data_IF_096359734358
#
_entry.id   IF_096359734358
#
_cell.length_a   1.000
_cell.length_b   1.000
_cell.length_c   1.000
_cell.angle_alpha   90.00
_cell.angle_beta   90.00
_cell.angle_gamma   90.00
#
_symmetry.space_group_name_H-M   'P 1'
#
loop_
_entity.id
_entity.type
_entity.pdbx_description
1 polymer ?
#
# COMPACT_ATOMS: atom_id res chain seq x y z
N UNK A 1 9.66 1.42 14.35
CA UNK A 1 8.88 2.87 15.21
C UNK A 1 8.20 2.60 16.66
N UNK A 2 7.78 1.56 16.98
CA UNK A 2 7.19 0.94 18.39
C UNK A 2 8.34 1.53 19.80
N UNK A 3 9.17 1.81 19.00
CA UNK A 3 10.08 2.33 20.33
C UNK A 3 9.97 3.71 20.84
N UNK A 4 9.64 4.66 19.61
CA UNK A 4 9.76 5.70 19.87
C UNK A 4 8.26 7.12 20.63
N UNK A 5 8.18 6.02 21.84
CA UNK A 5 6.69 6.30 22.17
C UNK A 5 7.02 7.83 22.88
N UNK A 6 7.73 8.77 22.98
CA UNK A 6 7.26 10.41 23.29
C UNK A 6 7.04 10.73 21.88
N UNK A 7 8.05 10.53 20.59
CA UNK A 7 7.85 10.95 19.38
C UNK A 7 6.42 10.83 19.26
N UNK A 8 5.78 9.67 19.49
CA UNK A 8 4.42 9.62 19.09
C UNK A 8 3.51 10.28 19.71
N UNK A 9 3.58 10.23 20.88
CA UNK A 9 2.50 11.21 21.98
C UNK A 9 2.72 12.56 21.63
N UNK A 10 4.09 13.41 21.00
CA UNK A 10 4.05 14.55 20.55
C UNK A 10 3.32 14.50 19.60
N UNK A 11 3.10 13.53 18.39
CA UNK A 11 2.51 13.76 17.38
C UNK A 11 0.98 13.53 17.15
N UNK A 12 0.38 12.76 18.35
CA UNK A 12 -0.58 12.74 18.45
C UNK A 12 -1.53 14.19 19.54
N UNK A 13 -0.43 14.83 20.31
CA UNK A 13 -0.61 15.22 21.21
C UNK A 13 -0.89 17.03 20.43
N UNK A 14 -0.34 17.11 19.18
CA UNK A 14 -0.16 18.55 19.08
C UNK A 14 -1.33 18.44 17.08
N UNK A 15 -1.58 17.20 17.07
CA UNK A 15 -2.65 16.71 16.30
C UNK A 15 -2.34 17.40 14.46
N UNK A 16 -2.90 17.45 13.91
CA UNK A 16 -2.96 18.14 12.45
C UNK A 16 -3.53 19.57 12.10
N UNK A 17 -4.30 19.93 12.83
CA UNK A 17 -5.45 21.04 12.48
C UNK A 17 -4.47 22.90 12.89
N UNK A 18 -2.98 22.48 13.07
CA UNK A 18 -2.03 23.78 13.15
C UNK A 18 -1.18 23.43 11.89
N UNK A 19 -1.05 24.56 11.24
CA UNK A 19 0.04 24.39 10.20
C UNK A 19 1.17 24.21 10.40
N UNK A 20 1.61 24.83 11.97
CA UNK A 20 2.67 24.62 12.37
C UNK A 20 2.69 23.02 13.17
N UNK A 21 2.34 22.45 13.72
CA UNK A 21 1.99 21.20 14.39
C UNK A 21 3.01 19.95 14.17
N UNK A 22 3.63 19.65 14.93
CA UNK A 22 4.69 18.62 14.71
C UNK A 22 4.56 17.83 13.75
N UNK A 23 3.26 17.08 13.57
CA UNK A 23 3.07 16.20 12.28
C UNK A 23 2.72 16.77 11.23
N UNK A 24 2.61 17.75 10.87
CA UNK A 24 2.26 18.54 9.47
C UNK A 24 4.26 19.09 9.11
N UNK A 25 5.12 19.32 10.13
CA UNK A 25 6.05 19.42 9.82
C UNK A 25 7.16 18.15 9.36
N UNK A 26 6.95 16.88 9.54
CA UNK A 26 7.50 15.93 9.65
C UNK A 26 7.54 15.83 7.72
N UNK A 27 8.43 15.28 6.91
CA UNK A 27 8.46 14.56 5.77
C UNK A 27 7.88 13.74 5.51
N UNK A 28 7.61 12.67 6.35
CA UNK A 28 7.43 11.50 6.64
C UNK A 28 5.40 11.55 6.96
N UNK A 29 4.24 11.63 5.70
CA UNK A 29 3.04 11.98 5.98
C UNK A 29 2.54 10.85 6.77
N UNK A 30 2.53 9.67 6.90
CA UNK A 30 2.26 8.72 7.79
C UNK A 30 1.97 9.23 9.30
N UNK A 31 3.17 9.83 9.57
CA UNK A 31 2.58 10.38 11.22
C UNK A 31 1.63 11.40 11.09
N UNK A 32 1.08 12.05 9.84
CA UNK A 32 -0.37 12.85 9.87
C UNK A 32 -1.10 11.97 9.41
N UNK A 33 -1.07 10.81 8.84
CA UNK A 33 -2.49 10.20 8.80
C UNK A 33 -2.35 9.27 9.77
N UNK A 34 -1.89 8.78 10.61
CA UNK A 34 -1.70 8.72 12.03
C UNK A 34 -2.78 9.33 13.08
N UNK A 35 -1.85 10.52 13.15
CA UNK A 35 -2.50 11.77 13.90
C UNK A 35 -3.78 12.45 13.46
N UNK A 36 -4.07 12.28 12.26
CA UNK A 36 -5.38 12.71 11.90
C UNK A 36 -6.42 10.96 12.56
N UNK A 37 -6.06 9.71 11.71
CA UNK A 37 -6.80 8.69 11.91
C UNK A 37 -7.24 8.85 13.80
N UNK A 38 -6.18 9.32 14.37
CA UNK A 38 -6.23 9.52 16.32
C UNK A 38 -6.33 11.08 16.70
N UNK A 39 -7.04 11.68 16.07
CA UNK A 39 -6.85 13.43 16.17
C UNK A 39 -7.45 13.86 17.57
N UNK A 40 -6.64 13.15 18.93
CA UNK A 40 -7.01 13.49 20.14
C UNK A 40 -6.71 14.92 20.42
N UNK A 41 -5.88 15.42 19.63
CA UNK A 41 -5.68 17.03 19.94
C UNK A 41 -6.69 18.14 19.79
N UNK A 42 -7.99 17.25 18.77
CA UNK A 42 -8.92 18.48 18.49
C UNK A 42 -10.22 17.72 19.13
N UNK A 43 -10.13 16.14 19.37
CA UNK A 43 -11.68 15.75 19.51
C UNK A 43 -11.64 14.75 21.10
N UNK A 44 -10.51 15.29 21.75
CA UNK A 44 -10.08 14.63 23.14
C UNK A 44 -10.56 13.00 23.35
N UNK A 45 -10.82 12.04 23.66
CA UNK A 45 -11.31 10.90 23.88
C UNK A 45 -12.45 10.52 22.49
N UNK A 46 -13.27 11.27 22.43
CA UNK A 46 -14.17 10.83 20.93
C UNK A 46 -13.38 10.59 20.17
N UNK A 47 -12.14 10.69 19.77
CA UNK A 47 -11.13 10.49 18.71
C UNK A 47 -11.51 9.34 18.16
N UNK A 48 -11.91 8.43 19.15
CA UNK A 48 -11.52 6.32 19.03
C UNK A 48 -13.01 6.42 18.96
N UNK A 49 -13.92 7.26 18.91
CA UNK A 49 -15.27 7.03 18.21
C UNK A 49 -15.64 6.95 17.12
N UNK A 50 -14.92 7.82 16.49
CA UNK A 50 -15.10 7.73 14.94
C UNK A 50 -14.79 6.77 14.20
N UNK A 51 -15.52 5.99 12.86
CA UNK A 51 -15.12 5.34 12.03
C UNK A 51 -13.49 4.91 11.25
N UNK A 52 -12.76 6.40 11.09
CA UNK A 52 -11.46 5.99 10.85
C UNK A 52 -10.44 5.35 12.06
N UNK A 53 -10.98 5.63 13.67
CA UNK A 53 -9.99 5.27 14.60
C UNK A 53 -10.02 3.84 14.82
N UNK A 54 -11.67 2.93 14.27
CA UNK A 54 -11.75 1.69 14.50
C UNK A 54 -11.95 0.97 13.49
N UNK A 55 -12.82 0.93 12.39
CA UNK A 55 -13.05 0.23 11.63
C UNK A 55 -11.57 0.47 10.53
N UNK A 56 -11.65 2.08 10.00
CA UNK A 56 -10.59 2.09 9.41
C UNK A 56 -9.31 1.66 9.53
N UNK A 57 -8.69 1.62 10.63
CA UNK A 57 -7.68 1.40 11.43
C UNK A 57 -7.20 -0.51 11.53
N UNK A 58 -8.89 -1.13 11.58
CA UNK A 58 -8.73 -2.63 11.59
C UNK A 58 -8.49 -2.78 10.12
N UNK A 59 -9.28 -2.11 9.03
CA UNK A 59 -9.34 -2.40 7.81
C UNK A 59 -7.83 -2.32 7.01
N UNK A 60 -7.14 -1.26 7.05
CA UNK A 60 -6.25 -1.18 7.24
C UNK A 60 -4.87 -1.66 7.33
N UNK A 61 -5.06 -3.04 8.88
CA UNK A 61 -4.36 -3.30 9.75
C UNK A 61 -4.69 -4.77 8.45
N UNK A 62 -5.85 -5.29 8.56
CA UNK A 62 -5.68 -6.75 7.95
C UNK A 62 -5.50 -6.37 6.26
N UNK A 63 -5.33 -5.30 5.44
CA UNK A 63 -5.38 -4.73 4.36
C UNK A 63 -3.60 -4.80 4.31
N UNK A 64 -2.78 -4.44 5.21
CA UNK A 64 -1.12 -4.72 5.29
C UNK A 64 -0.23 -6.20 5.70
N UNK A 65 -1.41 -7.12 6.71
CA UNK A 65 -1.05 -7.98 6.87
C UNK A 65 -1.35 -8.72 5.50
N UNK A 66 -2.16 -8.69 4.92
CA UNK A 66 -2.54 -9.59 3.66
C UNK A 66 -1.51 -9.13 2.25
N UNK A 67 -0.78 -7.96 2.41
CA UNK A 67 0.37 -7.44 1.67
C UNK A 67 1.58 -8.40 1.85
N UNK A 68 1.73 -8.50 3.30
CA UNK A 68 2.87 -9.08 3.87
C UNK A 68 2.75 -10.52 3.41
N UNK A 69 1.68 -11.25 3.75
CA UNK A 69 1.72 -12.64 3.73
C UNK A 69 1.27 -13.00 2.42
N UNK A 70 0.85 -12.03 1.39
CA UNK A 70 1.30 -12.02 0.27
C UNK A 70 2.45 -12.24 -0.48
N UNK A 71 3.23 -11.25 -0.12
CA UNK A 71 4.71 -10.76 0.03
C UNK A 71 5.52 -11.79 0.30
N UNK A 72 5.11 -12.84 1.42
CA UNK A 72 6.24 -14.38 1.56
C UNK A 72 6.18 -15.31 0.45
N UNK A 73 5.02 -15.20 -0.16
CA UNK A 73 4.53 -15.92 -1.55
C UNK A 73 5.22 -15.68 -2.76
N UNK A 74 5.04 -14.26 -3.47
CA UNK A 74 5.59 -13.20 -4.40
C UNK A 74 5.34 -12.36 -4.00
N UNK A 75 6.65 -11.58 -4.09
CA UNK A 75 6.99 -10.00 -4.31
C UNK A 75 6.46 -9.13 -5.12
N UNK A 76 5.87 -9.84 -5.97
CA UNK A 76 5.36 -8.80 -6.84
C UNK A 76 3.45 -8.81 -7.21
N UNK A 77 3.30 -9.84 -6.09
CA UNK A 77 1.53 -9.38 -5.82
C UNK A 77 1.81 -9.02 -4.08
N UNK A 78 2.95 -8.48 -3.84
CA UNK A 78 2.86 -7.16 -2.54
C UNK A 78 2.83 -5.91 -3.28
N UNK A 79 3.99 -6.10 -3.83
CA UNK A 79 4.18 -4.78 -4.92
C UNK A 79 2.90 -4.57 -5.88
N UNK A 80 2.05 -5.29 -6.39
CA UNK A 80 0.90 -4.63 -7.13
C UNK A 80 -0.01 -4.20 -6.19
N UNK A 81 -0.33 -4.88 -4.85
CA UNK A 81 -1.25 -4.44 -4.23
C UNK A 81 -0.67 -3.46 -3.42
N UNK A 82 0.30 -3.26 -2.92
CA UNK A 82 0.53 -1.49 -2.42
C UNK A 82 1.12 -0.55 -3.16
N UNK A 83 0.86 -0.99 -5.15
CA UNK A 83 0.63 0.15 -5.80
C UNK A 83 -0.46 0.28 -6.02
N UNK A 84 -1.74 -0.66 -6.25
CA UNK A 84 -3.21 -0.32 -6.08
C UNK A 84 -3.55 0.61 -5.41
N UNK A 85 -2.78 0.41 -3.75
CA UNK A 85 -3.49 1.09 -2.46
C UNK A 85 -3.24 2.67 -2.68
N UNK A 86 -1.36 2.67 -3.02
CA UNK A 86 -0.88 3.74 -2.67
C UNK A 86 -0.75 5.28 -4.10
N UNK A 87 -0.74 4.10 -5.49
CA UNK A 87 -0.98 5.19 -6.48
C UNK A 87 -1.73 6.43 -6.51
N UNK A 88 -2.86 5.74 -6.38
CA UNK A 88 -4.24 7.16 -6.46
C UNK A 88 -4.12 8.21 -5.62
N UNK A 89 -2.84 8.05 -4.77
CA UNK A 89 -2.65 9.14 -3.49
C UNK A 89 -1.40 9.72 -4.34
N UNK A 90 -0.96 9.77 -5.07
CA UNK A 90 0.09 10.23 -5.56
C UNK A 90 -0.17 11.23 -6.53
N UNK A 91 -0.07 12.65 -6.61
CA UNK A 91 0.00 13.71 -7.61
C UNK A 91 0.86 14.45 -7.95
N UNK A 92 1.97 14.14 -8.16
CA UNK A 92 3.59 14.55 -8.76
C UNK A 92 4.42 12.60 -9.24
N UNK A 93 4.99 12.75 -10.15
CA UNK A 93 6.01 11.49 -10.43
C UNK A 93 7.05 11.74 -9.81
N UNK A 94 7.93 12.77 -9.25
CA UNK A 94 8.82 12.74 -8.00
C UNK A 94 7.98 11.95 -7.19
N UNK A 95 6.65 12.13 -6.30
CA UNK A 95 6.15 11.57 -5.40
C UNK A 95 5.90 9.63 -5.78
N UNK A 96 5.72 9.54 -6.75
CA UNK A 96 5.89 8.02 -7.42
C UNK A 96 7.27 7.60 -7.25
N UNK A 97 8.50 8.26 -8.08
CA UNK A 97 9.37 7.85 -7.78
C UNK A 97 10.33 8.11 -5.89
N UNK A 98 9.98 8.89 -5.89
CA UNK A 98 10.40 8.95 -4.10
C UNK A 98 10.07 7.51 -3.17
N UNK A 99 9.03 7.03 -3.86
CA UNK A 99 8.39 5.57 -2.85
C UNK A 99 9.13 4.60 -3.93
N UNK A 100 9.95 3.58 -2.91
CA UNK A 100 10.40 2.36 -3.29
C UNK A 100 9.99 1.54 -4.18
N UNK A 101 8.61 1.10 -3.20
CA UNK A 101 7.42 0.10 -3.97
C UNK A 101 7.07 0.95 -4.77
N UNK A 102 6.18 1.75 -5.05
CA UNK A 102 6.02 2.36 -5.95
C UNK A 102 7.17 2.74 -7.67
N UNK A 103 8.34 3.04 -7.40
CA UNK A 103 9.09 3.52 -8.23
C UNK A 103 9.90 1.97 -8.57
N UNK A 104 9.65 0.61 -7.68
CA UNK A 104 10.40 -0.21 -8.53
C UNK A 104 8.64 -0.94 -9.35
N UNK A 105 7.61 -0.89 -8.92
CA UNK A 105 6.66 -1.37 -9.77
C UNK A 105 6.83 -0.60 -11.32
N UNK A 106 6.86 0.94 -10.84
CA UNK A 106 6.82 2.09 -12.22
C UNK A 106 8.13 1.24 -13.41
N UNK A 107 9.33 0.70 -12.81
CA UNK A 107 10.01 0.06 -13.53
C UNK A 107 10.20 -1.03 -14.25
N UNK A 108 9.71 -2.09 -13.32
CA UNK A 108 9.23 -3.03 -13.97
C UNK A 108 8.19 -3.45 -14.88
N UNK A 109 7.04 -2.60 -15.05
CA UNK A 109 6.15 -1.67 -15.62
C UNK A 109 6.70 -1.33 -16.90
N UNK A 110 7.49 -0.98 -17.44
CA UNK A 110 8.19 0.39 -18.43
C UNK A 110 9.26 -0.54 -18.87
N UNK A 111 9.79 -2.00 -18.14
CA UNK A 111 11.10 -2.80 -18.67
C UNK A 111 12.26 -2.23 -18.79
N UNK A 112 12.18 -0.90 -17.15
CA UNK A 112 13.60 0.05 -17.42
C UNK A 112 14.44 -1.14 -16.10
N UNK A 113 15.90 -1.57 -16.22
CA UNK A 113 16.03 -2.01 -15.42
C UNK A 113 16.55 -1.60 -14.42
N UNK A 114 17.12 -1.83 -12.94
CA UNK A 114 17.42 -1.18 -11.98
C UNK A 114 18.62 -0.69 -11.69
N UNK A 115 19.44 -0.88 -12.78
CA UNK A 115 20.32 0.49 -13.45
C UNK A 115 19.86 1.54 -13.55
N UNK A 116 18.39 2.16 -13.77
CA UNK A 116 18.33 3.13 -14.59
C UNK A 116 17.93 4.23 -13.53
N UNK A 117 17.54 3.93 -12.00
CA UNK A 117 18.27 4.43 -11.08
C UNK A 117 19.37 5.46 -10.36
N UNK A 118 20.52 4.93 -11.63
CA UNK A 118 21.45 5.81 -11.47
C UNK A 118 21.11 6.98 -12.77
N UNK A 119 20.42 7.48 -13.41
CA UNK A 119 20.16 8.15 -14.24
C UNK A 119 19.83 9.66 -13.53
N UNK A 120 20.14 10.76 -13.77
CA UNK A 120 19.51 12.13 -13.61
C UNK A 120 18.16 11.27 -13.32
N UNK A 121 17.82 12.38 -12.07
CA UNK A 121 16.30 11.82 -11.99
C UNK A 121 15.23 13.22 -12.71
N UNK A 122 15.84 13.95 -13.56
CA UNK A 122 15.02 14.65 -14.24
C UNK A 122 14.94 14.34 -15.37
N UNK A 123 16.15 13.82 -15.72
CA UNK A 123 15.70 12.81 -17.26
C UNK A 123 14.86 11.17 -16.94
N UNK A 124 15.34 11.12 -15.66
CA UNK A 124 13.94 9.66 -15.21
C UNK A 124 12.80 9.90 -15.10
N UNK A 125 11.87 11.74 -14.84
CA UNK A 125 10.82 11.95 -14.52
C UNK A 125 10.01 12.16 -15.76
N UNK A 126 11.07 12.71 -16.91
CA UNK A 126 10.97 13.03 -18.20
C UNK A 126 10.10 11.58 -18.61
N UNK A 127 11.18 10.80 -18.65
CA UNK A 127 10.98 9.37 -19.20
C UNK A 127 9.73 8.85 -19.07
N UNK A 128 9.59 8.84 -17.44
CA UNK A 128 8.34 8.49 -17.03
C UNK A 128 6.93 8.94 -17.30
N UNK A 129 7.17 10.78 -17.03
CA UNK A 129 6.05 11.23 -17.39
C UNK A 129 5.51 11.21 -19.46
N UNK A 130 6.71 10.71 -20.18
CA UNK A 130 6.24 10.85 -21.15
C UNK A 130 5.30 9.20 -21.34
N UNK A 131 5.35 8.30 -20.47
CA UNK A 131 4.84 7.23 -20.91
C UNK A 131 3.42 6.78 -19.78
N UNK A 132 3.42 7.31 -18.90
CA UNK A 132 2.53 7.75 -17.80
C UNK A 132 1.74 8.88 -17.25
N UNK A 133 0.53 9.33 -17.41
CA UNK A 133 0.03 10.34 -17.09
C UNK A 133 -0.55 9.83 -15.46
N UNK A 134 -0.51 11.17 -14.83
CA UNK A 134 -0.35 10.48 -13.12
C UNK A 134 -1.81 10.71 -12.67
N UNK A 135 -2.89 11.43 -13.64
CA UNK A 135 -4.30 11.13 -13.73
C UNK A 135 -4.81 9.61 -13.82
N UNK A 136 -3.72 8.69 -14.57
CA UNK A 136 -4.28 7.39 -15.23
C UNK A 136 -4.53 7.03 -14.22
N UNK A 137 -3.13 7.30 -12.91
CA UNK A 137 -3.13 6.38 -11.62
C UNK A 137 -4.63 6.65 -10.41
N UNK A 138 -5.27 7.73 -11.01
CA UNK A 138 -6.31 8.12 -9.99
C UNK A 138 -7.51 7.62 -10.57
N UNK A 139 -7.77 6.73 -12.11
CA UNK A 139 -8.62 6.18 -12.86
C UNK A 139 -8.79 4.63 -12.43
N UNK A 140 -10.02 4.40 -11.70
CA UNK A 140 -9.66 2.59 -11.09
C UNK A 140 -9.71 1.73 -12.75
N UNK A 141 -9.99 1.77 -13.36
CA UNK A 141 -10.08 1.55 -14.87
C UNK A 141 -8.47 0.99 -15.41
N UNK A 142 -8.36 2.27 -15.18
CA UNK A 142 -6.64 2.32 -16.18
C UNK A 142 -5.89 2.33 -15.19
N UNK A 143 -5.93 2.03 -13.72
CA UNK A 143 -4.80 1.77 -12.54
C UNK A 143 -4.67 0.21 -13.01
N UNK A 144 -6.13 -0.25 -12.92
CA UNK A 144 -5.99 -2.06 -13.20
C UNK A 144 -5.29 -2.25 -14.54
N UNK A 145 -5.73 -1.52 -15.58
CA UNK A 145 -4.80 -2.03 -16.68
C UNK A 145 -3.79 -1.69 -16.91
N UNK A 146 -3.07 -0.94 -15.73
CA UNK A 146 -1.18 -1.11 -15.55
C UNK A 146 -0.96 -2.07 -14.29
N UNK A 147 -1.47 -2.10 -13.11
CA UNK A 147 -1.01 -3.31 -12.65
C UNK A 147 -0.75 -4.46 -13.17
N UNK A 148 -2.28 -5.01 -14.09
CA UNK A 148 -2.22 -6.55 -15.57
C UNK A 148 -0.91 -6.17 -15.82
N UNK A 149 0.07 -5.05 -16.67
CA UNK A 149 1.40 -5.03 -17.44
C UNK A 149 1.95 -5.27 -16.44
N UNK A 150 1.97 -4.88 -15.07
CA UNK A 150 3.16 -5.17 -14.11
C UNK A 150 3.13 -6.45 -13.99
N UNK A 151 2.10 -7.23 -13.57
CA UNK A 151 2.36 -8.33 -13.33
C UNK A 151 2.51 -9.55 -14.08
N UNK A 152 2.33 -9.81 -15.54
CA UNK A 152 2.69 -9.75 -16.84
C UNK A 152 4.16 -9.87 -16.85
N UNK A 153 4.56 -8.69 -16.92
CA UNK A 153 6.37 -8.65 -17.19
C UNK A 153 6.59 -9.16 -15.94
N UNK A 154 6.39 -8.95 -14.63
CA UNK A 154 7.08 -9.49 -13.45
C UNK A 154 7.16 -11.17 -13.40
N UNK A 155 5.97 -11.47 -13.70
CA UNK A 155 5.97 -12.99 -14.32
C UNK A 155 7.26 -13.24 -14.80
N UNK A 156 7.28 -12.83 -16.43
CA UNK A 156 8.18 -13.17 -16.98
C UNK A 156 9.43 -12.91 -17.38
N UNK A 157 9.87 -11.93 -15.78
CA UNK A 157 11.14 -11.43 -15.68
C UNK A 157 11.69 -12.78 -14.37
N UNK A 158 10.65 -12.77 -13.46
CA UNK A 158 11.09 -13.53 -12.11
C UNK A 158 10.23 -15.16 -11.94
N UNK A 159 9.14 -15.57 -12.80
CA UNK A 159 8.45 -16.30 -12.99
C UNK A 159 9.20 -17.85 -13.04
N UNK A 160 9.38 -18.48 -12.26
CA UNK A 160 10.02 -19.87 -12.82
C UNK A 160 9.35 -20.89 -13.02
N UNK A 161 9.40 -21.51 -14.25
CA UNK A 161 8.51 -22.25 -15.06
C UNK A 161 8.09 -23.60 -14.64
N UNK A 162 7.17 -23.53 -13.66
CA UNK A 162 6.61 -24.18 -12.67
C UNK A 162 5.66 -24.28 -11.99
N UNK A 163 5.09 -22.91 -11.43
CA UNK A 163 4.07 -22.84 -10.65
C UNK A 163 2.98 -22.28 -11.44
N UNK A 164 1.79 -22.77 -11.26
CA UNK A 164 0.25 -22.17 -11.97
C UNK A 164 0.11 -21.20 -11.78
N UNK A 165 -0.55 -20.75 -12.75
CA UNK A 165 -0.84 -18.84 -12.97
C UNK A 165 -2.19 -18.99 -11.82
N UNK A 166 -1.75 -18.11 -10.47
CA UNK A 166 -2.75 -17.86 -9.68
C UNK A 166 -3.38 -16.85 -10.66
N UNK A 167 -4.66 -17.27 -11.13
CA UNK A 167 -5.68 -16.17 -11.56
C UNK A 167 -6.33 -15.71 -10.60
N UNK A 168 -5.47 -14.13 -10.62
CA UNK A 168 -5.95 -13.04 -10.15
C UNK A 168 -7.73 -12.59 -11.01
N UNK A 169 -8.82 -13.56 -10.13
CA UNK A 169 -9.75 -12.86 -11.04
C UNK A 169 -10.21 -11.89 -9.80
N UNK A 170 -9.99 -9.94 -10.08
CA UNK A 170 -10.45 -9.49 -9.52
C UNK A 170 -11.77 -8.98 -9.74
N UNK A 171 -13.01 -9.43 -10.50
CA UNK A 171 -14.30 -9.74 -10.48
C UNK A 171 -15.43 -10.25 -9.57
N UNK A 172 -14.57 -10.14 -8.70
CA UNK A 172 -15.81 -10.81 -7.69
C UNK A 172 -15.14 -9.12 -6.03
N UNK A 173 -16.24 -9.14 -5.56
CA UNK A 173 -15.48 -8.27 -4.30
C UNK A 173 -15.59 -9.42 -3.54
N UNK A 174 -14.06 -8.47 -2.89
CA UNK A 174 -13.02 -9.14 -2.64
C UNK A 174 -13.00 -10.17 -0.82
N UNK A 175 -14.63 -9.92 -1.03
CA UNK A 175 -15.11 -10.87 -0.08
C UNK A 175 -15.69 -12.46 -0.16
N UNK A 176 -15.95 -12.44 -1.46
CA UNK A 176 -16.19 -13.87 -1.92
C UNK A 176 -15.28 -14.97 -1.88
N UNK A 177 -14.17 -14.76 -2.34
CA UNK A 177 -12.91 -15.73 -2.97
C UNK A 177 -12.41 -16.32 -1.43
N UNK A 178 -11.94 -14.83 -0.57
CA UNK A 178 -11.67 -15.34 0.95
C UNK A 178 -12.07 -15.54 2.23
N UNK A 179 -13.44 -15.49 1.57
CA UNK A 179 -14.62 -16.34 2.86
C UNK A 179 -14.01 -17.45 2.78
N UNK A 180 -13.78 -18.46 1.63
CA UNK A 180 -13.93 -19.87 1.94
C UNK A 180 -12.41 -20.17 2.33
N UNK A 181 -11.52 -19.38 2.32
CA UNK A 181 -9.81 -19.50 2.89
C UNK A 181 -9.94 -19.39 4.49
N UNK A 182 -10.69 -18.41 4.63
CA UNK A 182 -11.10 -18.01 6.09
C UNK A 182 -11.44 -18.90 6.80
N UNK A 183 -12.55 -18.91 6.10
CA UNK A 183 -13.55 -19.99 6.61
C UNK A 183 -12.79 -21.60 7.28
N UNK A 184 -12.13 -21.97 5.84
CA UNK A 184 -11.21 -23.19 6.06
C UNK A 184 -10.25 -23.18 7.34
N UNK A 185 -9.43 -22.06 7.28
CA UNK A 185 -8.37 -21.66 8.49
C UNK A 185 -9.44 -21.36 9.43
N UNK A 186 -10.38 -21.05 9.95
CA UNK A 186 -11.36 -21.05 11.23
C UNK A 186 -11.62 -22.42 11.48
N UNK A 187 -11.75 -23.43 10.33
CA UNK A 187 -12.31 -24.37 10.70
C UNK A 187 -11.38 -25.09 11.13
N UNK A 188 -10.12 -24.96 10.72
CA UNK A 188 -8.64 -25.74 11.38
C UNK A 188 -8.19 -24.94 12.89
N UNK A 189 -9.07 -23.95 13.37
CA UNK A 189 -9.17 -23.76 14.82
C UNK A 189 -10.11 -24.37 15.78
N UNK A 190 -10.78 -25.73 15.53
CA UNK A 190 -11.65 -26.11 16.57
C UNK A 190 -10.71 -26.07 17.75
N UNK A 191 -11.02 -26.02 18.67
CA UNK A 191 -10.16 -26.51 20.31
C UNK A 191 -11.26 -27.78 20.65
N UNK A 192 -10.87 -29.22 19.80
CA UNK A 192 -11.87 -30.14 20.04
C UNK A 192 -10.86 -31.45 19.99
N UNK A 193 -9.47 -31.68 21.06
CA UNK A 193 -9.09 -32.73 20.79
C UNK A 193 -7.75 -32.52 21.74
N UNK A 194 -7.88 -32.36 23.33
CA UNK A 194 -7.10 -33.25 24.10
C UNK A 194 -8.60 -34.18 25.13
N UNK A 195 -7.53 -35.39 24.98
CA UNK A 195 -8.30 -36.95 26.22
C UNK A 195 -8.14 -35.90 27.35
#
# INVERSE_FOLDING_TARGET
MIYAKAFMRKVLAEGVDGRNSFAMQLSDTRFRDFAESFNFARYGATATAFDRAQSGTVDRFVRIELEKKAGQTDEGVRLAMYFQRKAPEVTSIYGLMGDAALYKVLQTALGLPPAYSSVDIDKQAAFISSKIDIGDLQSPAKLESFIERFTARWQAANGSAGQGVPQVTLSQPLLVTFDNNLLLSLQSFNPGGLR
#
